data_IF_241022545472
#
_entry.id   IF_241022545472
#
_cell.length_a   1.000
_cell.length_b   1.000
_cell.length_c   1.000
_cell.angle_alpha   90.00
_cell.angle_beta   90.00
_cell.angle_gamma   90.00
#
_symmetry.space_group_name_H-M   'P 1'
#
loop_
_entity.id
_entity.type
_entity.pdbx_description
1 polymer ?
#
# COMPACT_ATOMS: atom_id res chain seq x y z
N UNK A 1 15.41 -0.94 18.49
CA UNK A 1 13.60 -0.46 18.72
C UNK A 1 13.75 -2.00 18.45
N UNK A 2 13.20 -2.64 19.51
CA UNK A 2 12.41 -3.77 19.45
C UNK A 2 10.65 -3.50 19.31
N UNK A 3 10.55 -4.07 17.94
CA UNK A 3 9.15 -3.73 17.14
C UNK A 3 8.41 -5.07 17.90
N UNK A 4 7.60 -4.74 19.18
CA UNK A 4 6.51 -5.58 19.58
C UNK A 4 6.83 -5.68 21.35
N UNK A 5 7.53 -5.30 21.65
CA UNK A 5 7.63 -5.22 23.25
C UNK A 5 7.20 -3.76 24.12
N UNK A 6 6.61 -4.24 25.17
CA UNK A 6 5.81 -2.47 25.90
C UNK A 6 5.27 -3.25 27.28
N UNK A 7 4.88 -2.50 27.94
CA UNK A 7 4.60 -2.31 29.29
C UNK A 7 6.18 -1.62 30.28
N UNK A 8 5.43 -1.58 31.76
CA UNK A 8 6.55 -0.47 32.66
C UNK A 8 8.21 -0.86 32.70
N UNK A 9 8.56 -2.08 31.89
CA UNK A 9 9.66 -3.08 32.10
C UNK A 9 9.75 -3.45 30.55
N UNK A 10 9.11 -3.35 29.62
CA UNK A 10 9.36 -4.24 28.36
C UNK A 10 9.37 -5.40 28.38
N UNK A 11 8.43 -6.25 29.04
CA UNK A 11 8.01 -7.95 29.77
C UNK A 11 6.34 -7.95 28.95
N UNK A 12 6.02 -6.96 28.81
CA UNK A 12 4.98 -7.79 27.79
C UNK A 12 4.71 -7.85 26.29
N UNK A 13 4.16 -8.55 25.98
CA UNK A 13 4.41 -9.34 24.74
C UNK A 13 3.12 -8.56 23.85
N UNK A 14 3.17 -7.14 23.75
CA UNK A 14 2.57 -6.57 22.61
C UNK A 14 2.78 -6.91 21.29
N UNK A 15 1.07 -6.68 20.79
CA UNK A 15 0.82 -6.62 19.24
C UNK A 15 1.70 -5.62 18.52
N UNK A 16 2.16 -6.54 17.49
CA UNK A 16 2.75 -5.24 16.43
C UNK A 16 2.05 -4.12 15.93
N UNK A 17 2.30 -2.91 16.23
CA UNK A 17 1.73 -1.41 16.38
C UNK A 17 0.53 -1.29 16.84
N UNK A 18 0.09 -2.23 17.68
CA UNK A 18 -0.80 -2.02 18.78
C UNK A 18 -2.04 -2.64 17.67
N UNK A 19 -1.87 -3.38 16.96
CA UNK A 19 -2.93 -3.95 16.25
C UNK A 19 -3.50 -2.51 15.23
N UNK A 20 -3.14 -1.31 14.98
CA UNK A 20 -3.38 -0.31 14.54
C UNK A 20 -4.30 0.32 14.89
N UNK A 21 -5.19 0.33 16.04
CA UNK A 21 -6.42 0.64 16.67
C UNK A 21 -7.36 -0.12 15.75
N UNK A 22 -7.09 -1.03 14.45
CA UNK A 22 -8.38 -2.07 14.28
C UNK A 22 -8.43 -3.91 14.46
N UNK A 23 -8.14 -4.35 15.62
CA UNK A 23 -7.98 -5.43 16.14
C UNK A 23 -8.18 -5.67 17.27
N UNK A 24 -8.32 -6.78 17.85
CA UNK A 24 -7.77 -6.82 19.16
C UNK A 24 -7.06 -8.15 19.45
N UNK A 25 -5.56 -7.80 20.49
CA UNK A 25 -4.62 -8.42 20.82
C UNK A 25 -4.69 -9.24 21.36
N UNK A 26 -4.60 -10.37 20.82
CA UNK A 26 -4.52 -11.99 21.68
C UNK A 26 -3.20 -12.70 21.42
N UNK A 27 -2.21 -12.45 22.66
CA UNK A 27 -1.03 -13.41 22.87
C UNK A 27 -0.10 -12.58 21.62
N UNK A 28 0.54 -11.51 21.61
CA UNK A 28 0.75 -11.15 20.41
C UNK A 28 0.64 -10.97 19.14
N UNK A 29 -0.58 -11.49 18.59
CA UNK A 29 -1.48 -11.77 17.71
C UNK A 29 -2.78 -10.92 17.53
N UNK A 30 -2.84 -9.98 16.15
CA UNK A 30 -3.53 -9.65 16.18
C UNK A 30 -5.16 -10.13 15.50
N UNK A 31 -5.73 -9.92 16.07
CA UNK A 31 -7.17 -10.73 15.76
C UNK A 31 -8.10 -9.11 15.50
N UNK A 32 -8.04 -8.94 13.77
CA UNK A 32 -8.31 -7.59 12.60
C UNK A 32 -9.76 -7.96 12.73
N UNK A 33 -10.28 -6.31 12.98
CA UNK A 33 -11.62 -6.21 12.61
C UNK A 33 -12.42 -6.31 11.26
N UNK A 34 -13.34 -6.55 11.26
CA UNK A 34 -13.68 -7.27 9.50
C UNK A 34 -13.25 -5.88 8.96
N UNK A 35 -12.93 -6.55 7.71
CA UNK A 35 -12.39 -6.16 6.29
C UNK A 35 -11.18 -5.42 6.85
N UNK A 36 -10.38 -5.54 7.64
CA UNK A 36 -8.95 -5.28 8.27
C UNK A 36 -7.93 -6.59 7.90
N UNK A 37 -6.80 -6.40 7.37
CA UNK A 37 -6.12 -7.34 7.29
C UNK A 37 -4.66 -6.94 7.61
N UNK A 38 -3.71 -7.92 7.87
CA UNK A 38 -2.61 -7.62 7.74
C UNK A 38 -1.80 -7.83 9.35
N UNK A 39 -0.08 -7.96 9.53
CA UNK A 39 -0.04 -8.19 11.06
C UNK A 39 -0.15 -7.83 12.01
N UNK A 40 -0.59 -6.45 11.84
CA UNK A 40 -1.05 -5.13 12.71
C UNK A 40 -2.10 -4.51 12.36
N UNK A 41 -3.18 -5.10 11.18
CA UNK A 41 -4.39 -4.94 11.34
C UNK A 41 -3.97 -3.48 10.35
N UNK A 42 -3.15 -2.96 9.77
CA UNK A 42 -2.97 -1.63 8.71
C UNK A 42 -3.83 -1.39 7.62
N UNK A 43 -3.66 -2.65 7.13
CA UNK A 43 -4.41 -2.76 5.93
C UNK A 43 -5.91 -2.53 5.98
N UNK A 44 -6.78 -1.78 5.84
CA UNK A 44 -8.24 -1.24 5.87
C UNK A 44 -8.69 -2.37 5.13
N UNK A 45 -10.20 -2.00 4.76
CA UNK A 45 -11.33 -2.30 4.40
C UNK A 45 -11.35 -3.30 2.74
N UNK A 46 -9.68 -2.88 1.96
CA UNK A 46 -9.83 -3.39 0.39
C UNK A 46 -8.35 -3.54 0.67
N UNK A 47 -7.61 -4.07 1.65
CA UNK A 47 -6.20 -4.49 1.77
C UNK A 47 -5.86 -6.15 1.20
N UNK A 48 -6.81 -6.51 0.74
CA UNK A 48 -7.40 -7.67 0.47
C UNK A 48 -7.48 -7.45 -0.95
N UNK A 49 -7.81 -6.88 -1.43
CA UNK A 49 -8.09 -6.48 -2.77
C UNK A 49 -7.40 -5.54 -4.00
N UNK A 50 -6.10 -5.49 -3.15
CA UNK A 50 -5.30 -4.80 -3.71
C UNK A 50 -4.33 -5.69 -4.72
N UNK A 51 -3.90 -5.22 -6.29
CA UNK A 51 -2.85 -6.20 -6.73
C UNK A 51 -1.39 -6.26 -5.95
N UNK A 52 -1.02 -7.62 -6.12
CA UNK A 52 0.08 -7.99 -4.92
C UNK A 52 0.14 -7.19 -3.38
N UNK A 53 -0.95 -6.79 -3.12
CA UNK A 53 -1.07 -6.28 -2.04
C UNK A 53 0.11 -4.84 -1.58
N UNK A 54 0.14 -4.14 -2.58
CA UNK A 54 0.97 -3.26 -3.11
C UNK A 54 2.44 -3.89 -2.59
N UNK A 55 2.99 -4.59 -2.48
CA UNK A 55 4.05 -5.35 -2.21
C UNK A 55 4.82 -5.51 -0.78
N UNK A 56 4.24 -4.11 0.19
CA UNK A 56 4.91 -3.67 1.36
C UNK A 56 5.35 -2.49 0.82
N UNK A 57 5.08 -1.85 -0.35
CA UNK A 57 5.72 -0.58 -0.79
C UNK A 57 4.76 0.35 -1.37
N UNK A 58 3.14 0.59 -0.30
CA UNK A 58 2.75 1.59 -0.41
C UNK A 58 1.08 1.05 0.30
N UNK A 59 0.25 2.19 0.29
CA UNK A 59 -1.04 2.01 0.89
C UNK A 59 -1.98 1.25 -0.13
N UNK A 60 -3.14 0.74 0.09
CA UNK A 60 -4.03 0.62 -0.22
C UNK A 60 -5.48 1.19 -0.19
N UNK A 61 -5.54 2.01 -1.50
CA UNK A 61 -6.48 2.89 -1.62
C UNK A 61 -7.21 3.02 -2.81
N UNK A 62 -8.53 3.71 -2.75
CA UNK A 62 -9.25 3.69 -3.71
C UNK A 62 -8.47 4.79 -4.67
N UNK A 63 -7.59 4.61 -6.63
CA UNK A 63 -7.00 5.06 -6.85
C UNK A 63 -7.58 5.84 -8.25
N UNK A 64 -8.74 4.98 -8.55
CA UNK A 64 -9.28 5.67 -9.63
C UNK A 64 -11.11 6.04 -9.25
N UNK A 65 -10.96 7.43 -9.64
CA UNK A 65 -12.68 7.91 -9.51
C UNK A 65 -13.30 8.15 -10.76
N UNK A 66 -13.00 7.47 -11.94
CA UNK A 66 -13.15 7.41 -13.05
C UNK A 66 -14.61 7.67 -13.07
N UNK A 67 -16.09 8.52 -13.23
CA UNK A 67 -17.35 7.76 -13.52
C UNK A 67 -17.45 7.48 -14.57
N UNK A 68 -17.59 6.01 -14.68
CA UNK A 68 -17.80 5.23 -15.80
C UNK A 68 -18.70 5.74 -16.76
N UNK A 69 -18.77 5.26 -18.11
CA UNK A 69 -19.56 6.36 -19.44
C UNK A 69 -21.01 5.70 -19.14
N UNK A 70 -21.56 7.09 -19.48
CA UNK A 70 -23.42 7.08 -18.86
C UNK A 70 -23.70 5.84 -19.50
N UNK A 71 -24.48 4.56 -18.90
CA UNK A 71 -25.25 3.23 -19.63
C UNK A 71 -24.87 1.97 -18.74
N UNK A 72 -23.92 1.74 -17.61
CA UNK A 72 -23.70 0.34 -17.37
C UNK A 72 -24.44 0.20 -15.93
N UNK A 73 -25.31 -0.51 -15.78
CA UNK A 73 -26.58 -0.48 -14.63
C UNK A 73 -25.98 -2.09 -14.05
N UNK A 74 -25.22 -2.24 -13.28
CA UNK A 74 -24.63 -2.68 -11.65
C UNK A 74 -24.82 -2.07 -10.31
N UNK A 75 -26.36 -2.14 -9.92
CA UNK A 75 -26.08 -1.67 -8.39
C UNK A 75 -25.59 -2.61 -7.74
N UNK A 76 -24.76 -2.35 -6.89
CA UNK A 76 -24.34 -3.51 -5.63
C UNK A 76 -25.34 -2.06 -4.42
N UNK A 77 -25.49 -2.94 -3.65
CA UNK A 77 -26.48 -2.33 -2.34
C UNK A 77 -25.64 -1.08 -1.61
N UNK A 78 -24.85 -0.64 -1.49
CA UNK A 78 -23.71 0.39 -0.71
C UNK A 78 -23.58 1.43 -1.89
N UNK A 79 -23.81 1.20 -3.33
CA UNK A 79 -24.10 2.86 -3.54
C UNK A 79 -22.51 3.37 -4.34
N UNK A 80 -21.43 2.98 -4.60
CA UNK A 80 -19.86 3.52 -4.61
C UNK A 80 -19.93 2.99 -5.97
N UNK A 81 -19.82 4.21 -6.12
CA UNK A 81 -19.31 4.19 -8.26
C UNK A 81 -17.83 3.48 -8.38
N UNK A 82 -17.97 2.52 -9.62
CA UNK A 82 -16.55 1.41 -9.52
C UNK A 82 -15.37 1.93 -9.01
N UNK A 83 -15.12 2.05 -7.93
CA UNK A 83 -14.10 2.41 -7.21
C UNK A 83 -12.28 1.63 -7.13
N UNK A 84 -11.86 1.55 -8.23
CA UNK A 84 -10.71 0.82 -8.69
C UNK A 84 -9.89 0.61 -7.24
N UNK A 85 -9.83 0.12 -7.01
CA UNK A 85 -8.62 -0.49 -5.74
C UNK A 85 -7.33 -0.76 -6.04
N UNK A 86 -6.44 0.29 -5.32
CA UNK A 86 -5.33 0.01 -5.80
C UNK A 86 -4.12 0.78 -5.10
N UNK A 87 -2.73 0.82 -5.42
CA UNK A 87 -1.70 1.07 -4.41
C UNK A 87 -1.40 2.06 -4.45
N UNK A 88 -1.08 2.97 -3.69
CA UNK A 88 -0.58 4.45 -3.67
C UNK A 88 0.75 4.20 -3.43
N UNK A 89 2.00 4.14 -3.87
CA UNK A 89 3.67 3.42 -3.68
C UNK A 89 3.99 4.73 -2.77
N UNK A 90 4.67 4.32 -1.77
CA UNK A 90 5.74 5.08 -1.26
C UNK A 90 6.84 5.31 -2.16
N UNK A 91 7.43 6.34 -1.95
CA UNK A 91 8.76 7.27 -2.12
C UNK A 91 9.78 6.30 -2.97
N UNK A 92 9.85 6.30 -4.30
CA UNK A 92 11.29 5.53 -4.81
C UNK A 92 10.53 4.05 -5.14
N UNK A 93 9.58 3.86 -5.16
CA UNK A 93 8.21 2.59 -5.76
C UNK A 93 7.13 3.47 -6.63
N UNK A 94 7.08 2.33 -7.80
CA UNK A 94 5.54 2.58 -8.59
C UNK A 94 4.85 1.05 -8.96
N UNK A 95 4.48 1.40 -10.33
CA UNK A 95 3.86 0.74 -11.00
C UNK A 95 2.28 -0.60 -9.68
N UNK A 96 1.34 -1.39 -10.79
CA UNK A 96 0.03 -1.21 -10.44
C UNK A 96 -0.02 -1.94 -8.56
N UNK A 97 0.97 -2.86 -8.17
CA UNK A 97 1.61 -3.09 -6.63
C UNK A 97 2.99 -2.79 -6.05
N UNK A 98 3.47 -1.78 -6.67
CA UNK A 98 4.49 -0.85 -6.00
C UNK A 98 5.61 -1.99 -6.14
N UNK A 99 5.81 -2.93 -7.17
CA UNK A 99 6.87 -3.51 -7.18
C UNK A 99 7.69 -3.44 -8.02
N UNK A 100 7.83 -2.28 -8.67
CA UNK A 100 8.57 -1.46 -9.10
C UNK A 100 9.45 -0.32 -8.67
N UNK A 101 11.02 0.00 -8.88
CA UNK A 101 11.77 0.78 -8.62
C UNK A 101 10.90 1.97 -9.18
N UNK A 102 10.96 3.87 -9.05
CA UNK A 102 10.89 4.89 -9.11
C UNK A 102 12.00 5.30 -9.69
N UNK A 103 11.97 6.04 -10.76
CA UNK A 103 13.00 6.77 -11.12
C UNK A 103 13.41 8.07 -10.04
N UNK A 104 14.58 8.56 -9.77
CA UNK A 104 14.41 9.35 -9.43
C UNK A 104 14.11 10.79 -10.51
N UNK A 105 12.90 11.50 -10.25
CA UNK A 105 12.73 12.72 -11.38
C UNK A 105 12.02 12.11 -12.58
N UNK A 106 11.55 10.75 -12.72
CA UNK A 106 11.35 9.86 -14.20
C UNK A 106 12.53 10.02 -15.00
N UNK A 107 13.68 10.07 -14.52
CA UNK A 107 15.19 10.31 -15.10
C UNK A 107 14.95 11.96 -16.14
N UNK A 108 14.13 12.90 -15.34
CA UNK A 108 14.28 13.96 -15.76
C UNK A 108 13.57 14.45 -17.32
N UNK A 109 12.94 12.96 -17.79
CA UNK A 109 12.34 12.55 -19.30
C UNK A 109 13.73 12.55 -20.09
N UNK A 110 15.12 12.52 -20.04
CA UNK A 110 16.20 12.02 -20.30
C UNK A 110 17.09 11.04 -20.35
N UNK A 111 16.60 9.98 -19.47
CA UNK A 111 16.78 8.42 -19.39
C UNK A 111 16.42 7.72 -19.50
N UNK A 112 16.66 6.69 -19.64
CA UNK A 112 15.64 5.38 -19.38
C UNK A 112 15.59 4.79 -18.11
N UNK A 113 14.32 4.56 -17.46
CA UNK A 113 15.02 4.46 -16.35
C UNK A 113 14.84 2.73 -16.21
N UNK A 114 16.09 2.15 -15.61
CA UNK A 114 16.16 0.70 -15.50
C UNK A 114 15.41 0.13 -14.13
N UNK A 115 15.12 -1.54 -14.50
CA UNK A 115 14.59 -1.86 -13.24
C UNK A 115 15.07 -1.77 -11.80
N UNK A 116 15.55 -1.39 -11.46
CA UNK A 116 16.55 -0.93 -9.97
C UNK A 116 16.21 0.39 -9.48
N UNK A 117 15.83 1.27 -10.32
CA UNK A 117 15.46 2.68 -9.81
C UNK A 117 16.68 3.25 -10.72
N UNK A 118 17.69 2.63 -11.03
CA UNK A 118 18.73 4.09 -11.83
C UNK A 118 18.44 4.34 -13.17
N UNK A 119 18.61 5.95 -13.67
CA UNK A 119 18.76 6.56 -14.80
C UNK A 119 19.75 5.94 -15.83
N UNK A 120 19.39 5.25 -17.47
CA UNK A 120 20.62 5.19 -18.03
C UNK A 120 20.45 6.62 -18.96
N UNK A 121 21.35 7.99 -18.73
CA UNK A 121 20.76 8.79 -19.48
C UNK A 121 21.11 8.77 -20.66
N UNK A 122 20.30 9.70 -21.97
CA UNK A 122 20.17 9.69 -23.04
C UNK A 122 21.82 10.40 -23.23
N UNK A 123 22.72 10.70 -24.25
CA UNK A 123 23.56 11.43 -25.49
C UNK A 123 23.31 12.84 -24.86
N UNK A 124 24.60 13.15 -24.18
CA UNK A 124 24.74 14.47 -23.56
C UNK A 124 23.63 14.63 -22.00
N UNK A 125 23.43 14.16 -21.34
CA UNK A 125 22.63 14.08 -20.35
C UNK A 125 23.43 13.29 -19.44
N UNK A 126 23.44 13.84 -18.29
CA UNK A 126 24.35 13.12 -16.81
C UNK A 126 24.40 14.07 -15.37
N UNK A 127 24.35 13.49 -14.28
CA UNK A 127 23.64 14.01 -13.17
C UNK A 127 24.33 12.84 -11.74
#
# INVERSE_FOLDING_TARGET
SAEGWGGFDCSEQGCLGSCSGHGDCVNGTCLCMPKYIGADCGQGPYGGECPGRCTGHGACSIVDRTPLPLGVANVYADGLLEATIGCVCDGGWAGPDCSLRACPNDCSGNGACAQNGSCFCYRYWGG
#
